data_IF_888907224540
#
_entry.id   IF_888907224540
#
_cell.length_a   1.000
_cell.length_b   1.000
_cell.length_c   1.000
_cell.angle_alpha   90.00
_cell.angle_beta   90.00
_cell.angle_gamma   90.00
#
_symmetry.space_group_name_H-M   'P 1'
#
loop_
_entity.id
_entity.type
_entity.pdbx_description
1 polymer ?
#
# COMPACT_ATOMS: atom_id res chain seq x y z
N UNK A 1 29.18 66.77 -20.93
CA UNK A 1 28.87 66.41 -22.80
C UNK A 1 29.72 65.37 -22.93
N UNK A 2 29.65 64.51 -23.63
CA UNK A 2 30.64 63.28 -24.49
C UNK A 2 29.46 62.06 -24.76
N UNK A 3 29.22 62.16 -25.99
CA UNK A 3 28.01 61.32 -26.42
C UNK A 3 28.85 59.69 -26.71
N UNK A 4 28.65 58.71 -26.18
CA UNK A 4 28.85 57.20 -26.81
C UNK A 4 28.29 56.63 -27.61
N UNK A 5 28.59 56.44 -29.31
CA UNK A 5 28.18 55.95 -30.04
C UNK A 5 28.15 54.76 -30.16
N UNK A 6 26.89 54.01 -30.73
CA UNK A 6 26.57 53.06 -30.87
C UNK A 6 27.55 52.12 -31.73
N UNK A 7 27.73 50.68 -30.75
CA UNK A 7 28.47 49.52 -32.24
C UNK A 7 27.93 49.38 -32.99
N UNK A 8 28.46 48.65 -33.89
CA UNK A 8 28.06 48.10 -34.88
C UNK A 8 27.60 46.89 -35.09
N UNK A 9 25.97 46.35 -35.58
CA UNK A 9 25.69 44.82 -35.46
C UNK A 9 27.15 44.22 -36.27
N UNK A 10 27.12 42.67 -35.69
CA UNK A 10 28.27 41.46 -36.38
C UNK A 10 27.20 41.28 -37.56
N UNK A 11 28.07 41.78 -38.65
CA UNK A 11 27.22 40.98 -40.32
C UNK A 11 26.82 39.33 -40.51
N UNK A 12 25.70 39.16 -40.49
CA UNK A 12 24.85 37.77 -40.78
C UNK A 12 25.82 37.31 -42.03
N UNK A 13 26.68 37.46 -41.75
CA UNK A 13 27.78 35.91 -42.42
C UNK A 13 27.66 34.44 -42.13
N UNK A 14 28.21 33.78 -42.53
CA UNK A 14 28.36 32.17 -42.68
C UNK A 14 27.68 31.22 -42.22
N UNK A 15 27.63 31.62 -40.59
CA UNK A 15 26.54 30.95 -40.04
C UNK A 15 25.06 30.42 -39.70
N UNK A 16 24.61 31.20 -40.49
CA UNK A 16 22.90 30.94 -41.08
C UNK A 16 22.81 30.33 -42.25
N UNK A 17 23.97 30.26 -43.09
CA UNK A 17 23.65 29.38 -44.65
C UNK A 17 24.44 27.55 -43.84
N UNK A 18 25.14 27.63 -43.46
CA UNK A 18 25.83 26.47 -42.42
C UNK A 18 24.55 25.83 -42.28
N UNK A 19 23.84 26.39 -41.03
CA UNK A 19 22.57 26.19 -40.10
C UNK A 19 21.72 25.29 -41.22
N UNK A 20 21.36 26.26 -42.04
CA UNK A 20 20.43 26.15 -43.22
C UNK A 20 20.28 24.79 -44.05
N UNK A 21 21.60 24.43 -44.49
CA UNK A 21 22.35 23.60 -45.19
C UNK A 21 22.13 22.34 -44.09
N UNK A 22 22.62 21.94 -42.76
CA UNK A 22 22.76 20.96 -41.86
C UNK A 22 20.95 20.65 -41.61
N UNK A 23 20.05 21.33 -41.61
CA UNK A 23 18.56 21.77 -41.43
C UNK A 23 17.93 20.45 -42.49
N UNK A 24 18.53 21.29 -44.06
CA UNK A 24 17.80 20.75 -44.93
C UNK A 24 18.58 19.45 -45.70
N UNK A 25 19.80 19.14 -45.29
CA UNK A 25 20.64 17.67 -45.79
C UNK A 25 19.80 16.15 -45.85
N UNK A 26 19.16 16.62 -44.46
CA UNK A 26 18.05 14.90 -44.33
C UNK A 26 17.07 15.14 -45.47
N UNK A 27 16.49 16.19 -45.85
CA UNK A 27 15.45 16.39 -47.25
C UNK A 27 16.23 15.51 -48.56
N UNK A 28 17.06 16.26 -48.73
CA UNK A 28 17.83 16.22 -49.81
C UNK A 28 18.52 14.72 -50.09
N UNK A 29 19.43 14.75 -49.37
CA UNK A 29 19.77 12.97 -49.29
C UNK A 29 19.10 12.01 -48.19
N UNK A 30 17.80 11.29 -48.34
CA UNK A 30 16.69 10.69 -47.80
C UNK A 30 17.30 9.39 -47.81
N UNK A 31 18.23 8.74 -48.26
CA UNK A 31 18.96 7.24 -48.41
C UNK A 31 20.28 7.23 -47.83
N UNK A 32 20.64 8.51 -47.41
CA UNK A 32 22.02 8.41 -46.25
C UNK A 32 21.32 8.06 -44.69
N UNK A 33 20.12 8.95 -44.74
CA UNK A 33 19.33 9.14 -43.13
C UNK A 33 18.22 7.81 -42.94
N UNK A 34 18.14 6.84 -44.06
CA UNK A 34 16.97 6.13 -43.98
C UNK A 34 17.49 4.69 -42.33
N UNK A 35 18.83 4.71 -42.30
CA UNK A 35 19.35 3.88 -41.37
C UNK A 35 19.18 4.22 -39.58
N UNK A 36 18.94 5.77 -39.38
CA UNK A 36 18.83 6.63 -38.02
C UNK A 36 17.36 6.77 -38.35
N UNK A 37 16.48 6.62 -39.17
CA UNK A 37 14.93 7.18 -39.07
C UNK A 37 14.40 5.57 -38.29
N UNK A 38 15.22 4.12 -38.17
CA UNK A 38 14.96 3.34 -37.53
C UNK A 38 15.21 3.37 -36.42
N UNK A 39 15.65 4.35 -35.98
CA UNK A 39 16.33 3.98 -34.42
C UNK A 39 15.57 4.43 -33.46
N UNK A 40 14.19 5.36 -33.95
CA UNK A 40 13.26 5.90 -32.83
C UNK A 40 11.88 4.82 -33.34
N UNK A 41 11.31 3.67 -33.13
CA UNK A 41 10.02 3.69 -33.34
C UNK A 41 8.99 4.56 -32.79
N UNK A 42 8.41 5.32 -33.38
CA UNK A 42 7.55 6.25 -32.79
C UNK A 42 6.63 5.48 -31.27
N UNK A 43 7.64 5.65 -30.26
CA UNK A 43 6.95 5.65 -28.86
C UNK A 43 5.16 5.97 -28.72
N UNK A 44 5.38 7.13 -29.76
CA UNK A 44 4.27 8.54 -29.49
C UNK A 44 3.30 8.17 -30.95
N UNK A 45 3.45 7.43 -31.76
CA UNK A 45 2.84 7.37 -32.85
C UNK A 45 1.80 6.06 -32.46
N UNK A 46 1.77 5.49 -31.83
CA UNK A 46 0.80 3.95 -31.27
C UNK A 46 0.26 4.41 -29.53
N UNK A 47 0.00 5.82 -29.20
CA UNK A 47 -0.42 6.38 -28.23
C UNK A 47 -1.97 6.67 -28.34
N UNK A 48 -2.71 5.48 -28.85
CA UNK A 48 -4.12 5.44 -29.08
C UNK A 48 -4.25 6.42 -27.61
N UNK A 49 -5.82 7.35 -27.83
CA UNK A 49 -6.33 8.13 -26.59
C UNK A 49 -7.36 6.66 -26.40
N UNK A 50 -7.10 6.83 -25.08
CA UNK A 50 -8.27 5.53 -24.50
C UNK A 50 -9.28 5.31 -24.84
N UNK A 51 -9.76 4.27 -25.29
CA UNK A 51 -10.75 3.97 -26.01
C UNK A 51 -11.77 3.52 -24.40
N UNK A 52 -13.08 3.97 -24.64
CA UNK A 52 -14.14 3.42 -23.93
C UNK A 52 -14.03 2.04 -23.58
N UNK A 53 -13.97 1.12 -22.33
CA UNK A 53 -14.13 0.12 -22.12
C UNK A 53 -15.99 -0.14 -22.02
N UNK A 54 -16.33 -1.02 -22.58
CA UNK A 54 -18.26 -1.30 -22.22
C UNK A 54 -18.86 -0.75 -22.55
N UNK A 55 -18.96 -0.26 -23.56
CA UNK A 55 -19.88 1.30 -23.89
C UNK A 55 -21.31 0.44 -23.88
N UNK A 56 -21.52 -0.67 -23.77
CA UNK A 56 -23.22 -1.25 -23.83
C UNK A 56 -23.34 -1.03 -22.18
N UNK A 57 -22.49 -1.50 -21.45
CA UNK A 57 -22.82 -1.41 -19.79
C UNK A 57 -22.79 0.25 -19.53
N UNK A 58 -22.40 0.91 -19.73
CA UNK A 58 -22.50 2.57 -19.46
C UNK A 58 -23.82 2.76 -19.75
N UNK A 59 -24.08 2.57 -21.18
CA UNK A 59 -25.31 2.79 -21.94
C UNK A 59 -26.52 1.72 -21.26
N UNK A 60 -26.72 0.91 -20.74
CA UNK A 60 -27.40 0.32 -20.03
C UNK A 60 -27.49 1.26 -18.78
N UNK A 61 -26.60 0.82 -18.14
CA UNK A 61 -26.11 2.07 -16.70
C UNK A 61 -27.01 3.80 -16.77
N UNK A 62 -26.81 3.90 -17.73
CA UNK A 62 -27.33 5.48 -17.72
C UNK A 62 -28.67 5.60 -18.58
N UNK A 63 -28.97 3.99 -18.82
CA UNK A 63 -30.68 4.15 -18.68
C UNK A 63 -31.20 3.58 -17.85
N UNK A 64 -30.88 3.06 -17.01
CA UNK A 64 -31.22 1.97 -15.68
C UNK A 64 -32.19 2.84 -14.77
N UNK A 65 -33.34 3.23 -15.09
CA UNK A 65 -34.08 3.44 -13.57
C UNK A 65 -34.37 2.30 -12.63
N UNK A 66 -33.82 2.78 -11.69
CA UNK A 66 -34.08 2.22 -10.60
C UNK A 66 -35.02 2.00 -9.89
N UNK A 67 -35.72 0.92 -9.53
CA UNK A 67 -36.97 0.92 -8.97
C UNK A 67 -36.86 1.45 -7.24
N UNK A 68 -38.01 2.18 -6.88
CA UNK A 68 -37.63 2.38 -5.39
C UNK A 68 -38.15 1.38 -4.71
N UNK A 69 -38.35 0.98 -4.95
CA UNK A 69 -38.15 -0.64 -3.81
C UNK A 69 -36.78 -1.03 -3.78
N UNK A 70 -35.79 -1.37 -5.17
CA UNK A 70 -35.01 -1.68 -5.38
C UNK A 70 -33.56 -1.06 -4.55
N UNK A 71 -33.86 0.39 -4.20
CA UNK A 71 -33.18 1.76 -3.65
C UNK A 71 -32.91 1.67 -2.27
N UNK A 72 -34.39 1.31 -1.90
CA UNK A 72 -34.50 0.69 -0.40
C UNK A 72 -33.64 -0.44 0.40
N UNK A 73 -33.81 -1.38 -0.56
CA UNK A 73 -33.66 -2.74 -0.64
C UNK A 73 -31.45 -2.54 -0.70
N UNK A 74 -30.94 -1.90 -1.51
CA UNK A 74 -29.59 -1.38 -1.53
C UNK A 74 -28.84 -1.08 -0.44
N UNK A 75 -29.78 -0.08 0.60
CA UNK A 75 -29.16 0.62 1.81
C UNK A 75 -30.11 -0.38 3.02
N UNK A 76 -30.34 -1.50 2.68
CA UNK A 76 -31.00 -2.74 3.68
C UNK A 76 -29.86 -3.16 4.80
N UNK A 77 -29.73 -3.29 5.35
CA UNK A 77 -28.66 -4.06 6.37
C UNK A 77 -28.58 -5.56 5.44
N UNK A 78 -27.72 -6.14 5.18
CA UNK A 78 -27.05 -7.32 4.75
C UNK A 78 -27.80 -8.00 5.99
N UNK A 79 -28.39 -8.84 5.42
CA UNK A 79 -28.48 -10.78 5.99
C UNK A 79 -27.86 -10.98 6.65
N UNK A 80 -27.78 -11.36 8.33
CA UNK A 80 -26.63 -12.04 9.34
C UNK A 80 -26.02 -13.28 8.76
N UNK A 81 -24.85 -13.05 8.33
CA UNK A 81 -24.85 -14.66 8.03
C UNK A 81 -23.65 -15.74 8.89
N UNK A 82 -24.02 -15.10 10.29
CA UNK A 82 -23.94 -16.07 11.35
C UNK A 82 -21.96 -15.46 11.73
N UNK A 83 -21.78 -14.48 11.27
CA UNK A 83 -20.15 -14.01 11.55
C UNK A 83 -20.59 -13.19 13.13
N UNK A 84 -19.44 -13.85 13.76
CA UNK A 84 -19.20 -13.52 14.65
C UNK A 84 -17.72 -12.63 15.40
N UNK A 85 -18.04 -11.57 16.46
CA UNK A 85 -16.42 -10.71 16.37
C UNK A 85 -15.68 -11.92 17.18
N UNK A 86 -14.29 -11.41 16.43
CA UNK A 86 -13.24 -12.94 16.83
C UNK A 86 -12.51 -12.23 18.05
N UNK A 87 -13.11 -11.49 18.54
CA UNK A 87 -12.77 -10.85 19.82
C UNK A 87 -14.58 -11.48 20.85
N UNK A 88 -13.70 -11.98 22.12
CA UNK A 88 -14.36 -12.65 23.18
C UNK A 88 -13.66 -12.00 24.84
N UNK A 89 -14.72 -11.25 25.50
CA UNK A 89 -14.12 -11.37 26.80
C UNK A 89 -13.16 -12.35 26.80
N UNK A 90 -11.69 -12.39 27.19
CA UNK A 90 -10.40 -13.52 27.26
C UNK A 90 -10.42 -13.83 29.05
N UNK A 91 -10.64 -14.75 29.24
CA UNK A 91 -9.92 -15.04 30.51
C UNK A 91 -8.59 -14.49 30.56
N UNK A 92 -8.04 -13.98 31.17
CA UNK A 92 -6.86 -13.57 31.15
C UNK A 92 -5.90 -14.74 31.59
N UNK A 93 -5.16 -15.20 30.73
CA UNK A 93 -3.65 -15.85 31.39
C UNK A 93 -2.68 -14.75 31.39
N UNK A 94 -1.91 -15.48 33.29
CA UNK A 94 -1.04 -14.36 33.02
C UNK A 94 0.34 -14.45 32.25
N UNK A 95 1.07 -13.58 32.23
CA UNK A 95 2.14 -13.39 31.58
C UNK A 95 2.92 -14.30 31.97
N UNK A 96 4.14 -15.34 31.56
CA UNK A 96 4.84 -15.78 32.06
C UNK A 96 6.20 -14.21 32.99
N UNK A 97 6.41 -15.43 34.04
CA UNK A 97 7.38 -14.39 35.22
C UNK A 97 8.25 -13.82 34.24
N UNK A 98 8.99 -14.24 33.83
CA UNK A 98 9.85 -13.13 32.89
C UNK A 98 10.26 -13.53 31.50
N UNK A 99 10.92 -12.42 30.29
CA UNK A 99 10.28 -12.52 29.48
C UNK A 99 11.33 -13.28 28.39
N UNK A 100 12.10 -13.82 27.21
CA UNK A 100 13.39 -14.71 27.36
C UNK A 100 14.41 -13.87 26.75
N UNK A 101 13.96 -12.12 26.14
CA UNK A 101 14.55 -11.14 25.66
C UNK A 101 13.87 -10.43 24.83
N UNK A 102 14.59 -9.56 24.00
CA UNK A 102 14.01 -8.96 22.94
C UNK A 102 13.68 -8.93 21.38
N UNK A 103 12.59 -8.72 20.32
CA UNK A 103 12.44 -8.96 19.48
C UNK A 103 12.07 -7.78 18.73
N UNK A 104 13.03 -7.13 17.57
CA UNK A 104 12.84 -6.25 16.83
C UNK A 104 12.50 -7.07 15.71
N UNK A 105 11.44 -6.38 15.13
CA UNK A 105 10.86 -6.57 13.45
C UNK A 105 11.38 -5.17 12.91
N UNK A 106 11.66 -5.39 11.12
CA UNK A 106 11.96 -4.48 10.10
C UNK A 106 11.06 -4.69 9.20
N UNK A 107 10.13 -4.00 9.10
CA UNK A 107 8.56 -4.29 8.54
C UNK A 107 8.57 -3.63 7.10
N UNK A 108 8.86 -4.78 5.82
CA UNK A 108 8.58 -4.25 4.77
C UNK A 108 7.44 -4.36 4.30
N UNK A 109 7.83 -4.33 3.06
CA UNK A 109 6.13 -4.04 1.95
C UNK A 109 5.19 -2.93 1.58
N UNK A 110 3.74 -3.17 1.46
CA UNK A 110 3.20 -1.95 1.33
C UNK A 110 2.24 -1.92 3.07
N UNK A 111 1.98 -0.67 3.08
CA UNK A 111 1.26 -0.09 4.40
C UNK A 111 0.16 -1.43 4.69
N UNK A 112 -0.61 -2.04 3.99
CA UNK A 112 -1.58 -3.10 4.50
C UNK A 112 -0.75 -4.59 4.58
N UNK A 113 0.62 -4.62 4.03
CA UNK A 113 1.44 -5.93 4.61
C UNK A 113 2.16 -5.77 5.71
N UNK A 114 2.63 -4.77 5.70
CA UNK A 114 3.09 -4.14 7.12
C UNK A 114 2.02 -4.36 8.45
N UNK A 115 0.60 -3.64 8.10
CA UNK A 115 -0.36 -4.20 9.06
C UNK A 115 -0.28 -6.01 9.23
N UNK A 116 -0.37 -6.39 8.18
CA UNK A 116 -0.42 -7.78 8.85
C UNK A 116 0.92 -8.52 9.40
N UNK A 117 2.43 -7.78 8.99
CA UNK A 117 3.34 -7.97 9.56
C UNK A 117 3.21 -7.61 11.18
N UNK A 118 3.12 -6.40 12.03
CA UNK A 118 2.38 -6.25 12.76
C UNK A 118 1.93 -6.99 13.61
N UNK A 119 0.55 -7.53 13.01
CA UNK A 119 0.06 -8.65 13.73
C UNK A 119 0.31 -10.09 13.72
N UNK A 120 1.55 -10.28 12.99
CA UNK A 120 2.25 -11.27 12.62
C UNK A 120 3.39 -11.40 14.07
N UNK A 121 4.24 -10.26 14.16
CA UNK A 121 5.24 -9.55 15.07
C UNK A 121 4.42 -9.88 16.44
N UNK A 122 3.34 -9.20 17.01
CA UNK A 122 2.98 -9.02 18.07
C UNK A 122 2.74 -10.94 18.42
N UNK A 123 2.15 -11.84 17.61
CA UNK A 123 1.78 -13.16 17.51
C UNK A 123 3.23 -13.95 18.12
N UNK A 124 4.58 -13.84 17.06
CA UNK A 124 6.03 -14.06 17.13
C UNK A 124 6.26 -13.74 18.54
N UNK A 125 5.99 -12.54 18.85
CA UNK A 125 6.52 -12.44 20.39
C UNK A 125 5.81 -13.09 21.19
N UNK A 126 4.50 -13.68 21.74
CA UNK A 126 3.34 -14.66 22.16
C UNK A 126 4.77 -15.91 22.42
N UNK A 127 4.77 -16.17 20.71
CA UNK A 127 5.39 -17.76 20.81
C UNK A 127 6.93 -17.81 21.40
N UNK A 128 7.34 -16.79 21.30
CA UNK A 128 8.90 -16.81 21.69
C UNK A 128 9.11 -16.27 23.11
N UNK A 129 7.45 -16.34 23.78
CA UNK A 129 7.57 -15.62 25.11
C UNK A 129 8.57 -14.51 25.29
N UNK A 130 8.44 -13.48 24.56
CA UNK A 130 9.66 -12.52 24.44
C UNK A 130 9.02 -10.85 24.22
N UNK A 131 9.66 -10.05 24.94
CA UNK A 131 9.31 -8.35 24.53
C UNK A 131 9.49 -7.98 23.12
N UNK A 132 8.50 -7.41 22.82
CA UNK A 132 8.48 -7.29 21.39
C UNK A 132 8.93 -5.20 21.37
N UNK A 133 9.83 -4.97 20.86
CA UNK A 133 10.35 -2.98 20.29
C UNK A 133 9.08 -2.97 19.65
N UNK A 134 8.65 -1.92 19.52
CA UNK A 134 7.91 -1.24 18.75
C UNK A 134 8.31 -1.82 16.96
N UNK A 135 7.56 -1.73 16.44
CA UNK A 135 7.82 -2.32 15.31
C UNK A 135 8.21 -1.07 14.23
N UNK A 136 9.53 -1.34 13.22
CA UNK A 136 10.25 -0.52 12.71
C UNK A 136 9.71 -0.39 11.15
N UNK A 137 8.89 0.27 10.36
CA UNK A 137 8.34 0.62 9.31
C UNK A 137 9.80 0.45 8.19
N UNK A 138 10.01 -0.32 7.27
CA UNK A 138 10.87 0.23 6.15
C UNK A 138 10.24 0.79 5.26
N UNK A 139 11.33 2.12 4.90
CA UNK A 139 10.53 2.67 3.81
C UNK A 139 10.24 1.94 2.48
N UNK A 140 8.72 1.92 1.93
CA UNK A 140 8.82 1.14 0.87
C UNK A 140 9.57 2.10 -0.46
N UNK A 141 10.15 1.29 -1.72
CA UNK A 141 10.59 2.51 -2.62
C UNK A 141 9.45 2.57 -3.73
N UNK A 142 8.38 2.36 -3.53
CA UNK A 142 7.05 3.08 -4.54
C UNK A 142 6.97 4.44 -3.64
N UNK A 143 5.92 4.52 -2.78
CA UNK A 143 5.57 5.42 -1.99
C UNK A 143 6.67 6.45 -1.51
N UNK A 144 7.74 5.98 -1.25
CA UNK A 144 8.79 6.83 -0.30
C UNK A 144 8.45 7.59 0.99
N UNK A 145 7.02 7.11 1.59
CA UNK A 145 7.12 7.76 2.57
C UNK A 145 7.99 6.87 3.85
N UNK A 146 8.35 7.96 4.63
CA UNK A 146 9.09 7.77 5.83
C UNK A 146 8.82 8.08 6.97
N UNK A 147 7.21 7.61 7.14
CA UNK A 147 6.71 7.97 8.28
C UNK A 147 6.64 6.82 8.95
N UNK A 148 7.23 6.92 10.37
CA UNK A 148 7.57 6.12 11.51
C UNK A 148 6.08 5.30 11.84
N UNK A 149 6.28 3.92 12.85
CA UNK A 149 4.94 3.75 13.53
C UNK A 149 4.56 4.77 14.22
N UNK A 150 4.79 5.36 15.06
CA UNK A 150 4.31 5.75 15.92
C UNK A 150 3.48 7.56 15.64
N UNK A 151 4.44 8.25 14.05
CA UNK A 151 3.61 8.99 13.61
C UNK A 151 1.74 8.31 12.91
N UNK A 152 1.86 7.28 12.43
CA UNK A 152 0.52 6.83 12.03
C UNK A 152 -0.16 5.99 13.15
N UNK A 153 0.48 5.42 14.24
CA UNK A 153 -0.48 4.74 14.70
C UNK A 153 -0.80 5.41 16.20
N UNK A 154 -1.29 4.88 16.96
CA UNK A 154 -1.27 5.68 18.96
C UNK A 154 -0.61 4.45 19.48
N UNK A 155 0.46 4.53 19.64
CA UNK A 155 1.89 3.73 20.61
C UNK A 155 1.20 3.07 21.84
N UNK A 156 0.53 4.22 22.63
CA UNK A 156 0.07 4.23 24.11
C UNK A 156 -1.14 2.83 23.83
N UNK A 157 -2.19 2.85 23.26
CA UNK A 157 -3.16 2.55 22.86
C UNK A 157 -2.96 1.23 22.51
N UNK A 158 -2.12 0.55 21.34
CA UNK A 158 -1.62 -0.58 20.92
C UNK A 158 -0.76 -1.11 22.17
N UNK A 159 0.10 -0.52 23.24
CA UNK A 159 0.98 -1.15 24.32
C UNK A 159 -0.05 -1.57 25.40
N UNK A 160 -1.07 -0.81 25.83
CA UNK A 160 -2.32 -0.68 26.46
C UNK A 160 -3.10 -1.78 26.16
N UNK A 161 -3.44 -1.90 24.50
CA UNK A 161 -4.50 -2.49 24.42
C UNK A 161 -3.57 -4.24 24.66
N UNK A 162 -2.49 -4.70 24.56
CA UNK A 162 -1.70 -5.75 24.19
C UNK A 162 -1.26 -5.92 25.92
N UNK A 163 -1.23 -5.14 26.76
CA UNK A 163 -0.27 -5.40 27.89
C UNK A 163 -0.65 -6.82 28.25
N UNK A 164 -1.80 -7.49 28.47
CA UNK A 164 -2.31 -8.54 29.02
C UNK A 164 -1.99 -9.76 28.01
N UNK A 165 -1.58 -9.55 26.81
CA UNK A 165 -0.91 -10.63 25.78
C UNK A 165 0.71 -10.81 26.08
N UNK A 166 0.91 -9.55 25.66
CA UNK A 166 2.55 -9.61 24.95
C UNK A 166 3.09 -8.41 25.64
N UNK A 167 4.27 -8.84 26.09
CA UNK A 167 5.19 -7.16 26.80
C UNK A 167 5.55 -6.55 25.83
N UNK A 168 5.51 -5.19 25.36
CA UNK A 168 5.55 -4.05 24.18
C UNK A 168 6.48 -2.87 25.28
N UNK A 169 7.70 -2.99 24.16
CA UNK A 169 8.10 -1.31 24.31
C UNK A 169 8.58 -0.64 23.70
N UNK A 170 8.85 0.78 23.60
CA UNK A 170 8.79 1.77 23.06
C UNK A 170 10.25 2.14 22.32
N UNK A 171 11.20 1.53 23.39
CA UNK A 171 12.88 2.11 23.42
C UNK A 171 13.42 1.18 23.78
N UNK A 172 14.60 0.00 23.59
CA UNK A 172 15.54 -0.49 23.82
C UNK A 172 16.27 -0.54 24.50
N UNK A 173 16.37 -1.30 26.17
CA UNK A 173 17.10 -0.70 27.10
C UNK A 173 18.90 -0.47 26.56
N UNK A 174 19.48 0.13 27.47
CA UNK A 174 20.52 1.03 27.03
C UNK A 174 21.69 -0.23 26.74
N UNK A 175 21.88 -1.09 27.19
CA UNK A 175 22.54 -2.35 26.17
C UNK A 175 22.44 -3.15 25.11
N UNK A 176 21.03 -2.64 24.58
CA UNK A 176 21.02 -2.98 23.30
C UNK A 176 20.71 -1.42 22.48
N UNK A 177 21.18 -0.24 23.35
CA UNK A 177 21.41 0.52 21.84
C UNK A 177 21.62 0.85 20.66
N UNK A 178 22.89 -0.69 20.28
CA UNK A 178 23.47 -0.51 19.60
C UNK A 178 22.61 -1.32 18.17
N UNK A 179 21.78 -2.01 18.71
CA UNK A 179 21.32 -3.09 17.50
C UNK A 179 19.78 -1.71 16.93
N UNK A 180 20.64 -0.76 15.57
CA UNK A 180 19.76 -0.54 15.22
C UNK A 180 19.51 -0.43 13.64
N UNK A 181 18.55 0.29 13.21
CA UNK A 181 18.63 -0.21 11.47
C UNK A 181 19.36 -0.16 10.97
N UNK A 182 20.53 1.02 11.20
CA UNK A 182 21.34 1.14 10.45
C UNK A 182 22.75 0.07 10.64
N UNK A 183 22.77 -0.47 11.97
CA UNK A 183 23.67 -1.47 12.52
C UNK A 183 23.30 -2.54 11.76
N UNK A 184 22.09 -3.02 11.34
CA UNK A 184 21.84 -4.25 10.54
C UNK A 184 21.58 -3.99 8.91
N UNK A 185 21.90 -2.66 8.46
CA UNK A 185 21.79 -2.48 7.02
C UNK A 185 23.82 -2.87 6.83
N UNK A 186 24.81 -2.31 7.69
CA UNK A 186 26.46 -2.37 6.94
C UNK A 186 26.73 -4.23 6.78
N UNK A 187 26.04 -4.94 7.71
CA UNK A 187 26.84 -6.51 7.24
C UNK A 187 25.59 -7.51 8.33
N UNK A 188 26.60 -8.68 7.75
CA UNK A 188 25.83 -10.12 8.56
C UNK A 188 26.12 -10.08 10.07
N UNK A 189 24.36 -10.25 10.82
CA UNK A 189 24.59 -9.94 12.27
C UNK A 189 24.65 -11.02 13.24
N UNK A 190 25.04 -11.85 13.95
CA UNK A 190 24.68 -12.96 14.24
C UNK A 190 22.80 -13.52 15.27
N UNK A 191 22.78 -11.99 15.46
CA UNK A 191 21.46 -11.49 15.98
C UNK A 191 20.53 -11.11 14.81
N UNK A 192 21.00 -11.15 13.70
CA UNK A 192 19.89 -10.91 12.19
C UNK A 192 19.49 -12.09 11.91
N UNK A 193 18.28 -12.33 11.74
CA UNK A 193 17.72 -12.95 11.12
C UNK A 193 17.02 -12.62 9.94
N UNK A 194 17.67 -12.74 8.84
CA UNK A 194 17.02 -12.82 7.36
C UNK A 194 16.18 -13.82 6.61
N UNK A 195 16.43 -15.50 7.18
CA UNK A 195 16.02 -16.44 6.35
C UNK A 195 14.86 -17.30 6.87
N UNK A 196 14.12 -16.47 7.74
CA UNK A 196 12.88 -16.76 7.47
C UNK A 196 12.03 -16.75 6.60
N UNK A 197 11.58 -17.97 6.37
CA UNK A 197 10.92 -19.09 5.01
C UNK A 197 9.46 -18.00 5.71
N UNK A 198 8.85 -17.92 4.16
CA UNK A 198 7.37 -17.74 3.65
C UNK A 198 6.52 -17.99 4.57
N UNK A 199 5.46 -18.04 5.47
CA UNK A 199 4.45 -18.85 6.21
C UNK A 199 5.21 -19.53 7.12
N UNK A 200 6.20 -19.09 7.49
CA UNK A 200 7.05 -19.84 8.84
C UNK A 200 5.83 -20.95 9.52
N UNK A 201 6.20 -21.90 10.56
CA UNK A 201 5.67 -22.29 11.54
C UNK A 201 6.06 -21.59 12.91
N UNK A 202 5.28 -21.80 13.47
CA UNK A 202 5.38 -21.62 14.67
C UNK A 202 6.45 -21.92 15.50
N UNK A 203 7.01 -23.25 15.47
CA UNK A 203 8.19 -24.55 15.78
C UNK A 203 9.19 -23.75 15.14
N UNK A 204 9.18 -23.15 13.82
CA UNK A 204 10.27 -22.78 13.10
C UNK A 204 11.25 -21.56 13.86
N UNK A 205 10.28 -20.40 14.54
CA UNK A 205 10.74 -19.98 15.28
C UNK A 205 11.22 -20.23 16.50
N UNK A 206 10.79 -20.89 17.51
CA UNK A 206 11.40 -21.85 18.29
C UNK A 206 12.49 -22.57 18.63
N UNK A 207 12.88 -23.22 17.02
CA UNK A 207 14.01 -23.51 16.93
C UNK A 207 15.25 -22.60 16.33
N UNK A 208 14.72 -21.69 15.85
CA UNK A 208 15.72 -20.87 14.63
C UNK A 208 15.98 -19.55 15.41
N UNK A 209 15.02 -18.85 16.35
CA UNK A 209 15.27 -17.35 16.78
C UNK A 209 15.09 -17.67 18.52
N UNK A 210 14.40 -18.23 19.18
CA UNK A 210 14.72 -18.72 20.34
C UNK A 210 16.20 -19.11 20.92
N UNK A 211 16.94 -19.90 20.30
CA UNK A 211 18.43 -19.89 20.53
C UNK A 211 19.23 -18.75 20.48
N UNK A 212 18.65 -18.07 19.60
CA UNK A 212 19.38 -16.26 19.53
C UNK A 212 19.05 -15.61 20.65
N UNK A 213 17.81 -15.35 21.15
CA UNK A 213 17.17 -14.69 22.28
C UNK A 213 18.25 -15.34 22.90
N UNK A 214 18.30 -16.60 23.74
CA UNK A 214 18.84 -17.19 24.98
C UNK A 214 20.56 -17.17 24.79
N UNK A 215 21.02 -16.86 23.87
CA UNK A 215 22.63 -16.45 23.85
C UNK A 215 22.68 -14.57 23.47
N UNK A 216 21.93 -13.68 23.04
CA UNK A 216 22.26 -12.32 22.94
C UNK A 216 21.40 -11.49 23.67
N UNK A 217 19.90 -12.31 23.97
CA UNK A 217 18.93 -11.11 25.00
C UNK A 217 18.05 -10.53 23.74
N UNK A 218 18.64 -10.14 22.34
CA UNK A 218 17.99 -9.66 21.29
C UNK A 218 17.78 -10.14 19.93
N UNK A 219 17.16 -10.12 19.20
CA UNK A 219 16.57 -10.95 17.89
C UNK A 219 16.33 -9.76 16.37
N UNK A 220 16.84 -9.43 15.93
CA UNK A 220 15.98 -8.81 14.84
C UNK A 220 15.70 -9.29 13.82
N UNK A 221 14.87 -9.71 12.86
CA UNK A 221 13.83 -10.30 12.05
C UNK A 221 13.44 -9.13 11.04
N UNK A 222 14.50 -9.21 9.85
CA UNK A 222 14.44 -8.20 8.85
C UNK A 222 15.22 -8.82 7.54
N UNK A 223 14.88 -8.82 6.33
CA UNK A 223 13.28 -8.45 6.62
C UNK A 223 12.05 -9.29 7.14
N UNK A 224 10.63 -8.54 7.16
CA UNK A 224 9.70 -8.97 8.10
C UNK A 224 8.06 -8.46 7.52
N UNK A 225 7.40 -9.64 7.16
CA UNK A 225 6.14 -9.32 6.45
C UNK A 225 4.76 -9.92 6.85
N UNK A 226 4.87 -11.20 5.69
CA UNK A 226 4.08 -12.29 6.30
C UNK A 226 4.79 -13.43 6.57
N UNK A 227 5.75 -13.33 7.83
CA UNK A 227 6.43 -14.99 8.27
C UNK A 227 5.87 -15.91 9.29
N UNK A 228 4.73 -15.29 9.45
CA UNK A 228 4.11 -16.47 10.32
C UNK A 228 3.16 -17.36 9.18
N UNK A 229 3.05 -18.60 9.69
CA UNK A 229 2.09 -19.52 9.11
C UNK A 229 0.63 -19.12 9.48
N UNK A 230 -0.24 -18.87 8.72
CA UNK A 230 -1.92 -18.84 8.30
C UNK A 230 -2.56 -20.01 8.90
N UNK A 231 -2.04 -21.63 8.50
CA UNK A 231 -2.67 -23.16 8.82
C UNK A 231 -1.97 -23.57 10.02
N UNK A 232 -2.52 -24.07 10.64
CA UNK A 232 -2.24 -24.73 12.32
C UNK A 232 -1.85 -23.91 12.96
N UNK A 233 -1.92 -22.93 13.20
CA UNK A 233 -1.93 -22.05 14.53
C UNK A 233 -2.74 -21.75 15.65
N UNK A 234 -2.86 -22.00 17.31
CA UNK A 234 -3.69 -22.20 18.05
C UNK A 234 -4.73 -21.06 17.75
N UNK A 235 -5.88 -20.98 18.57
CA UNK A 235 -6.99 -20.56 18.09
C UNK A 235 -6.21 -18.97 18.61
N UNK A 236 -6.16 -19.55 19.59
CA UNK A 236 -5.71 -18.08 20.56
C UNK A 236 -4.32 -16.95 20.11
N UNK A 237 -3.65 -17.64 19.35
CA UNK A 237 -3.14 -16.64 18.49
C UNK A 237 -3.93 -16.22 17.20
N UNK A 238 -4.60 -16.70 16.80
CA UNK A 238 -5.39 -16.46 15.74
C UNK A 238 -5.91 -15.19 16.34
N UNK A 239 -7.00 -15.55 17.56
CA UNK A 239 -7.54 -13.99 18.31
C UNK A 239 -7.04 -13.04 18.38
N UNK A 240 -5.48 -13.43 18.69
CA UNK A 240 -4.48 -12.32 18.93
C UNK A 240 -4.14 -11.42 18.18
N UNK A 241 -3.83 -12.24 16.88
CA UNK A 241 -3.91 -11.63 15.47
C UNK A 241 -5.07 -10.73 15.04
N UNK A 242 -6.01 -10.54 15.49
CA UNK A 242 -7.30 -10.32 15.21
C UNK A 242 -7.65 -8.99 16.13
N UNK A 243 -6.70 -8.96 17.72
CA UNK A 243 -7.24 -8.28 18.31
C UNK A 243 -6.52 -7.07 17.98
N UNK A 244 -5.18 -7.36 17.58
CA UNK A 244 -4.03 -6.88 16.92
C UNK A 244 -4.85 -5.76 15.66
N UNK A 245 -4.93 -6.60 15.05
CA UNK A 245 -5.68 -6.17 13.59
C UNK A 245 -6.80 -4.84 14.08
N UNK A 246 -7.70 -5.33 14.71
CA UNK A 246 -8.56 -4.32 14.84
C UNK A 246 -8.97 -3.96 15.85
N UNK A 247 -8.08 -3.96 17.09
CA UNK A 247 -8.42 -3.16 17.99
C UNK A 247 -7.34 -2.62 18.58
N UNK A 248 -6.05 -2.97 18.55
CA UNK A 248 -5.39 -2.40 19.17
C UNK A 248 -4.40 -1.57 18.03
N UNK A 249 -4.30 -1.57 17.26
CA UNK A 249 -4.22 -0.85 15.81
C UNK A 249 -4.44 -0.08 15.46
N UNK A 250 -4.94 1.48 15.81
CA UNK A 250 -5.47 2.47 15.70
C UNK A 250 -4.48 3.50 15.31
N UNK A 251 -5.32 4.29 14.13
CA UNK A 251 -4.14 5.88 13.85
C UNK A 251 -4.37 6.47 14.81
N UNK A 252 -3.58 7.78 14.99
CA UNK A 252 -3.25 8.42 15.80
C UNK A 252 -4.43 9.61 15.49
N UNK A 253 -5.11 10.28 16.74
CA UNK A 253 -6.46 10.82 16.65
C UNK A 253 -6.37 12.01 15.32
N UNK A 254 -5.48 12.22 14.99
CA UNK A 254 -5.50 13.49 14.01
C UNK A 254 -6.14 12.92 12.24
N UNK A 255 -5.23 11.75 12.33
CA UNK A 255 -5.85 11.00 11.35
C UNK A 255 -7.43 10.75 10.98
N UNK A 256 -7.82 9.87 12.39
CA UNK A 256 -8.96 9.60 12.51
C UNK A 256 -9.81 10.88 12.32
N UNK A 257 -10.03 11.96 12.99
CA UNK A 257 -10.50 13.21 13.24
C UNK A 257 -10.78 13.80 11.47
N UNK A 258 -9.66 13.91 10.90
CA UNK A 258 -10.14 13.68 9.31
C UNK A 258 -10.67 12.77 8.33
N UNK A 259 -10.70 11.40 8.48
CA UNK A 259 -11.16 10.70 8.05
C UNK A 259 -12.82 10.84 8.90
N UNK A 260 -13.32 11.19 10.28
CA UNK A 260 -14.29 10.87 10.38
C UNK A 260 -15.12 12.58 9.32
N UNK A 261 -14.22 13.64 9.55
CA UNK A 261 -14.60 14.66 8.68
C UNK A 261 -15.17 14.96 7.77
N UNK A 262 -14.04 13.96 6.58
CA UNK A 262 -14.25 13.11 4.98
C UNK A 262 -15.65 12.77 5.14
N UNK A 263 -16.14 11.89 6.27
CA UNK A 263 -17.38 11.29 6.21
C UNK A 263 -18.49 12.23 6.44
N UNK A 264 -18.51 12.95 7.97
CA UNK A 264 -19.18 13.92 8.01
C UNK A 264 -19.77 15.04 6.33
N UNK A 265 -19.02 15.09 5.34
CA UNK A 265 -19.05 15.94 4.54
C UNK A 265 -19.53 15.33 3.23
N UNK A 266 -19.03 13.57 3.53
CA UNK A 266 -20.43 12.91 2.53
C UNK A 266 -21.50 12.81 2.79
N UNK A 267 -21.81 12.63 4.36
CA UNK A 267 -23.04 12.15 4.54
C UNK A 267 -23.94 13.96 4.85
N UNK A 268 -23.37 14.95 4.73
CA UNK A 268 -24.21 16.40 4.38
C UNK A 268 -23.24 17.10 3.62
N UNK A 269 -23.83 16.30 2.44
CA UNK A 269 -23.10 17.33 1.17
C UNK A 269 -24.09 18.60 1.07
N UNK A 270 -23.27 19.78 1.46
CA UNK A 270 -23.40 20.74 1.07
C UNK A 270 -24.59 21.16 -0.06
N UNK A 271 -25.23 22.02 -0.72
CA UNK A 271 -26.21 22.12 -2.05
C UNK A 271 -25.25 23.28 -2.10
N UNK A 272 -24.28 23.30 -3.37
CA UNK A 272 -23.61 23.86 -3.42
C UNK A 272 -24.47 25.58 -3.85
N UNK A 273 -24.45 26.89 -3.71
CA UNK A 273 -24.47 27.97 -4.26
C UNK A 273 -23.15 28.58 -4.39
N UNK A 274 -22.05 28.42 -5.67
CA UNK A 274 -21.16 29.19 -5.93
C UNK A 274 -20.84 30.54 -4.96
N UNK A 275 -19.87 30.81 -4.36
CA UNK A 275 -18.95 31.75 -4.53
C UNK A 275 -19.64 32.64 -3.59
N UNK A 276 -19.91 32.52 -2.01
CA UNK A 276 -18.79 33.20 -1.28
C UNK A 276 -19.35 32.90 0.75
N UNK A 277 -18.39 33.12 1.13
CA UNK A 277 -18.70 32.94 2.28
C UNK A 277 -19.23 32.02 3.19
N UNK A 278 -17.74 30.68 3.47
CA UNK A 278 -17.25 30.26 4.67
C UNK A 278 -17.88 31.37 6.39
N UNK A 279 -19.23 31.05 6.63
CA UNK A 279 -19.50 31.13 7.76
C UNK A 279 -21.06 30.93 7.75
N UNK A 280 -21.84 30.16 9.06
CA UNK A 280 -23.29 29.60 9.51
C UNK A 280 -23.50 28.20 8.12
N UNK A 281 -23.03 27.46 8.63
CA UNK A 281 -24.08 26.06 8.40
C UNK A 281 -23.96 25.30 9.56
N UNK A 282 -24.01 25.19 10.64
CA UNK A 282 -24.23 24.26 11.68
C UNK A 282 -25.76 23.50 12.09
N UNK A 283 -26.53 24.38 11.40
CA UNK A 283 -27.60 24.91 12.25
C UNK A 283 -28.99 24.15 11.71
N UNK A 284 -29.14 23.53 10.20
CA UNK A 284 -30.05 22.83 9.71
C UNK A 284 -30.01 21.41 9.58
N UNK A 285 -29.69 20.34 10.72
CA UNK A 285 -29.89 18.90 10.34
C UNK A 285 -31.57 18.11 10.17
N UNK A 286 -31.58 18.24 8.97
CA UNK A 286 -32.29 16.96 8.66
C UNK A 286 -32.14 15.94 9.27
N UNK A 287 -33.16 15.34 9.92
CA UNK A 287 -32.61 14.44 10.89
C UNK A 287 -32.36 13.10 10.16
N UNK A 288 -31.79 12.81 8.59
CA UNK A 288 -31.00 11.41 8.08
C UNK A 288 -29.98 12.07 7.35
N UNK A 289 -29.35 11.01 7.78
CA UNK A 289 -27.27 11.35 7.90
C UNK A 289 -27.77 10.78 6.57
N UNK A 290 -26.70 11.47 5.31
CA UNK A 290 -26.90 10.83 3.78
C UNK A 290 -26.70 9.75 3.52
N UNK A 291 -26.33 8.97 2.36
CA UNK A 291 -26.37 7.59 2.42
C UNK A 291 -25.00 7.62 1.33
N UNK A 292 -23.62 7.13 1.51
CA UNK A 292 -22.97 7.37 0.77
C UNK A 292 -22.31 5.78 0.39
N UNK A 293 -21.63 5.40 -0.94
CA UNK A 293 -21.11 3.96 -1.19
C UNK A 293 -19.16 4.49 -1.13
N UNK A 294 -18.68 3.44 -1.00
CA UNK A 294 -16.80 3.96 -1.05
C UNK A 294 -16.44 2.67 -1.81
N UNK A 295 -15.71 2.88 -3.01
CA UNK A 295 -15.10 2.05 -3.66
C UNK A 295 -13.78 2.31 -3.78
N UNK A 296 -12.97 1.51 -3.04
CA UNK A 296 -11.37 1.25 -3.38
C UNK A 296 -11.05 0.82 -4.73
N UNK A 297 -9.98 1.44 -5.57
CA UNK A 297 -10.00 0.97 -6.97
C UNK A 297 -8.66 1.28 -7.33
N UNK A 298 -7.47 -0.08 -6.97
CA UNK A 298 -6.37 -0.60 -6.95
C UNK A 298 -5.89 -0.41 -8.74
N UNK A 299 -5.14 0.54 -9.06
CA UNK A 299 -4.84 0.84 -10.39
C UNK A 299 -3.66 1.09 -10.81
N UNK A 300 -2.76 0.53 -9.78
CA UNK A 300 -1.41 0.43 -9.79
C UNK A 300 -0.45 -0.15 -11.19
N UNK A 301 0.71 0.23 -12.07
CA UNK A 301 1.25 -0.79 -12.65
C UNK A 301 1.39 -2.16 -12.58
N UNK A 302 1.63 -2.84 -10.94
CA UNK A 302 1.79 -4.31 -10.92
C UNK A 302 0.23 -4.59 -11.21
N UNK A 303 -0.68 -4.38 -10.53
CA UNK A 303 -1.89 -4.91 -10.93
C UNK A 303 -2.54 -4.49 -11.91
N UNK A 304 -2.64 -3.88 -12.63
CA UNK A 304 -2.68 -3.37 -14.17
C UNK A 304 -1.88 -4.46 -14.89
N UNK A 305 -0.37 -4.60 -15.02
CA UNK A 305 0.06 -5.10 -15.52
C UNK A 305 -0.66 -6.90 -15.27
N UNK A 306 -0.85 -7.44 -14.06
CA UNK A 306 -1.15 -8.92 -13.88
C UNK A 306 -2.18 -9.12 -13.54
N UNK A 307 -3.44 -8.18 -14.36
CA UNK A 307 -4.48 -8.50 -13.97
C UNK A 307 -4.44 -9.39 -15.38
N UNK A 308 -3.72 -9.04 -16.44
CA UNK A 308 -3.82 -9.84 -18.01
C UNK A 308 -5.27 -8.90 -18.55
N UNK A 309 -5.68 -7.78 -17.90
CA UNK A 309 -6.82 -6.90 -18.55
C UNK A 309 -6.22 -5.99 -19.48
N UNK A 310 -7.41 -5.45 -20.93
CA UNK A 310 -7.08 -4.14 -21.69
C UNK A 310 -7.83 -3.14 -20.92
N UNK A 311 -7.30 -1.63 -21.05
CA UNK A 311 -7.95 -0.89 -20.43
C UNK A 311 -7.93 -0.04 -21.80
N UNK A 312 -8.09 0.11 -22.89
CA UNK A 312 -8.57 0.59 -23.73
C UNK A 312 -6.95 1.22 -24.96
N UNK A 313 -5.94 0.82 -23.80
CA UNK A 313 -4.66 1.78 -24.92
C UNK A 313 -4.00 0.87 -25.93
N UNK A 314 -4.87 0.11 -26.66
CA UNK A 314 -4.76 -0.74 -27.18
C UNK A 314 -3.01 -1.51 -28.05
N UNK A 315 -2.30 -1.52 -29.05
CA UNK A 315 -1.72 -2.37 -29.13
C UNK A 315 0.09 -1.83 -28.06
N UNK A 316 0.39 -0.81 -28.05
CA UNK A 316 1.39 -0.09 -27.72
C UNK A 316 0.65 -0.20 -25.63
N UNK A 317 -0.62 -0.16 -25.24
CA UNK A 317 -0.48 -0.99 -23.75
C UNK A 317 -0.39 -2.19 -23.53
N UNK A 318 -1.00 -2.81 -24.55
CA UNK A 318 -0.71 -4.49 -24.27
C UNK A 318 0.76 -5.06 -24.00
N UNK A 319 1.73 -4.09 -25.26
CA UNK A 319 3.25 -4.08 -25.14
C UNK A 319 3.91 -3.88 -23.75
N UNK A 320 3.83 -2.69 -23.45
CA UNK A 320 3.79 -1.83 -22.11
C UNK A 320 3.84 -3.19 -21.10
N UNK A 321 2.46 -3.40 -20.75
CA UNK A 321 2.25 -4.74 -19.59
C UNK A 321 3.04 -6.16 -19.80
N UNK A 322 2.97 -5.87 -21.23
CA UNK A 322 3.75 -7.62 -21.28
C UNK A 322 5.00 -7.17 -20.74
N UNK A 323 5.92 -5.99 -21.46
CA UNK A 323 7.12 -6.14 -20.99
C UNK A 323 7.71 -5.72 -19.20
N UNK A 324 6.53 -5.43 -18.88
CA UNK A 324 6.42 -5.44 -17.21
C UNK A 324 6.50 -6.76 -16.51
N UNK A 325 5.60 -7.35 -17.19
CA UNK A 325 5.42 -8.91 -16.47
C UNK A 325 6.99 -9.79 -17.09
N UNK A 326 8.15 -8.97 -17.80
CA UNK A 326 9.37 -9.92 -17.61
C UNK A 326 9.90 -9.32 -17.08
N UNK A 327 9.73 -8.41 -16.25
CA UNK A 327 10.85 -7.73 -15.49
C UNK A 327 10.93 -8.61 -13.80
N UNK A 328 11.84 -8.75 -13.29
CA UNK A 328 12.07 -9.50 -12.19
C UNK A 328 11.26 -8.99 -10.99
N UNK A 329 10.25 -10.06 -10.37
CA UNK A 329 9.42 -9.88 -9.28
C UNK A 329 9.92 -9.36 -8.48
N UNK A 330 9.87 -7.81 -8.15
CA UNK A 330 10.58 -7.73 -6.76
C UNK A 330 9.29 -7.60 -5.88
N UNK A 331 9.49 -8.62 -4.40
CA UNK A 331 8.19 -8.60 -3.61
C UNK A 331 7.80 -7.74 -2.66
N UNK A 332 8.43 -6.70 -2.66
CA UNK A 332 8.61 -5.31 -1.95
C UNK A 332 7.31 -4.66 -3.57
N UNK A 333 7.33 -4.55 -4.45
CA UNK A 333 6.62 -4.16 -5.44
C UNK A 333 5.65 -4.84 -6.05
N UNK A 334 5.89 -5.79 -6.48
CA UNK A 334 4.68 -6.72 -7.51
C UNK A 334 4.29 -7.13 -6.32
N UNK A 335 3.41 -7.07 -5.39
CA UNK A 335 2.69 -8.09 -4.85
C UNK A 335 1.50 -9.12 -5.39
N UNK A 336 0.75 -8.59 -6.36
CA UNK A 336 -0.17 -9.13 -7.12
C UNK A 336 0.38 -10.36 -7.36
N UNK A 337 2.04 -10.81 -7.67
CA UNK A 337 2.38 -11.72 -7.99
C UNK A 337 2.56 -12.52 -6.83
N UNK A 338 2.80 -12.02 -5.74
CA UNK A 338 3.15 -12.88 -4.67
C UNK A 338 2.54 -13.09 -3.22
N UNK A 339 1.59 -12.61 -3.15
CA UNK A 339 0.20 -12.80 -2.60
C UNK A 339 -0.74 -13.82 -2.35
N UNK A 340 -0.52 -14.46 -4.34
CA UNK A 340 -2.03 -15.10 -4.02
C UNK A 340 -1.50 -16.02 -5.46
N UNK A 341 -1.55 -17.36 -5.04
CA UNK A 341 -1.16 -18.36 -5.64
C UNK A 341 -1.93 -18.48 -6.96
N UNK A 342 -3.21 -18.08 -6.61
CA UNK A 342 -4.32 -18.24 -7.39
C UNK A 342 -4.23 -16.99 -8.71
N UNK A 343 -3.02 -16.31 -9.02
CA UNK A 343 -2.64 -15.18 -9.97
C UNK A 343 -2.15 -15.70 -11.15
N UNK A 344 -1.58 -17.44 -10.50
CA UNK A 344 -1.08 -18.11 -11.90
C UNK A 344 -1.62 -18.40 -12.89
N UNK A 345 -3.03 -18.71 -12.50
CA UNK A 345 -3.51 -19.50 -13.51
C UNK A 345 -5.58 -19.01 -14.01
N UNK A 346 -5.35 -17.59 -14.29
CA UNK A 346 -6.63 -17.43 -15.01
C UNK A 346 -6.46 -16.79 -16.13
N UNK A 347 -6.96 -17.74 -17.11
CA UNK A 347 -7.15 -17.53 -18.25
C UNK A 347 -8.67 -17.04 -18.55
N UNK A 348 -8.89 -16.57 -17.62
CA UNK A 348 -10.86 -16.40 -17.47
C UNK A 348 -10.81 -14.78 -17.69
N UNK A 349 -11.63 -14.17 -18.81
CA UNK A 349 -12.04 -12.52 -19.09
C UNK A 349 -13.22 -12.20 -17.75
N UNK A 350 -13.39 -12.17 -16.83
CA UNK A 350 -13.66 -12.15 -15.55
C UNK A 350 -13.17 -11.88 -14.42
N UNK A 351 -11.80 -11.84 -14.57
CA UNK A 351 -10.83 -11.19 -13.42
C UNK A 351 -10.49 -9.86 -13.11
N UNK A 352 -11.00 -9.30 -14.22
CA UNK A 352 -10.27 -7.57 -13.86
C UNK A 352 -10.40 -7.00 -12.86
N UNK A 353 -11.52 -7.22 -11.90
CA UNK A 353 -11.79 -6.36 -11.17
C UNK A 353 -12.00 -7.19 -9.88
N UNK A 354 -12.32 -8.01 -9.41
CA UNK A 354 -12.12 -9.00 -8.22
C UNK A 354 -10.92 -8.65 -7.76
N UNK A 355 -10.00 -8.20 -7.73
CA UNK A 355 -8.57 -8.21 -7.15
C UNK A 355 -8.65 -7.24 -5.96
N UNK A 356 -9.55 -6.25 -6.10
CA UNK A 356 -9.14 -5.16 -5.29
C UNK A 356 -10.66 -4.36 -4.93
N UNK A 357 -12.00 -4.87 -5.22
CA UNK A 357 -12.92 -4.41 -5.03
C UNK A 357 -13.45 -4.55 -2.99
N UNK A 358 -13.34 -4.20 -2.49
CA UNK A 358 -13.97 -4.54 -0.84
C UNK A 358 -15.00 -3.53 -0.85
N UNK A 359 -16.53 -3.88 -0.45
CA UNK A 359 -17.63 -3.29 -0.33
C UNK A 359 -17.61 -3.06 1.26
N UNK A 360 -17.51 -1.94 1.75
CA UNK A 360 -17.79 -1.90 3.09
C UNK A 360 -18.82 -1.09 3.50
N UNK A 361 -19.96 -1.50 3.48
CA UNK A 361 -21.13 -0.72 4.62
C UNK A 361 -21.00 -0.34 6.08
N UNK A 362 -20.25 0.66 6.26
CA UNK A 362 -20.30 1.41 7.62
C UNK A 362 -21.37 1.62 7.96
N UNK A 363 -22.42 0.28 8.07
CA UNK A 363 -23.43 0.72 9.22
C UNK A 363 -22.94 0.29 10.96
N UNK A 364 -22.06 1.76 11.49
CA UNK A 364 -22.10 1.58 13.13
C UNK A 364 -23.40 1.77 13.57
#
# INVERSE_FOLDING_TARGET
MRRVSPSPSPARGPAVFAAAFVVLLPALFPGMFSPLGHAFPSLFSEWNAPKPMHPSLLNEALQWAVPAEQRRELWSSLPYQGWKPCLKSSISHALPLEPSGYIQVFLDGGLNQQRMGICDAVAVAKILNATLVIPHLEVNPVWKDSSSFEEIFDVDHFINSLKDDVSIIKVLPKEFSWSTREYYGTGIRSTRIKTAPLHASANWYLENVSPILQSYGIAAIAPFSHRLAFDDLPADLQRLRCKVNFQALVFRPHIISLGETLVKRLRSPVPGHSDEYIRQVVEQSTNEDGKYAVLHLRFDKDMVAHSSCGFGGGRAEKLALAKYRTLPIDPRRDWAVTGSPRLRQQNSTLSCFSQGIWWGSQDL
#
